data_IF_971056366936
#
_entry.id   IF_971056366936
#
_cell.length_a   1.000
_cell.length_b   1.000
_cell.length_c   1.000
_cell.angle_alpha   90.00
_cell.angle_beta   90.00
_cell.angle_gamma   90.00
#
_symmetry.space_group_name_H-M   'P 1'
#
loop_
_entity.id
_entity.type
_entity.pdbx_description
1 polymer ?
#
# COMPACT_ATOMS: atom_id res chain seq x y z
N UNK A 1 -3.92 -19.97 13.01
CA UNK A 1 -2.54 -19.35 13.90
C UNK A 1 -3.12 -17.72 13.85
N UNK A 2 -3.18 -17.30 15.10
CA UNK A 2 -3.55 -16.26 15.63
C UNK A 2 -2.29 -15.61 15.59
N UNK A 3 -2.72 -14.10 15.79
CA UNK A 3 -1.56 -12.97 15.43
C UNK A 3 -0.28 -13.46 16.42
N UNK A 4 -0.54 -13.62 17.86
CA UNK A 4 0.26 -13.85 18.80
C UNK A 4 0.84 -15.62 18.31
N UNK A 5 0.50 -16.09 17.93
CA UNK A 5 1.32 -17.38 17.58
C UNK A 5 1.89 -16.77 16.50
N UNK A 6 1.17 -16.89 15.78
CA UNK A 6 2.73 -16.06 14.32
C UNK A 6 4.02 -15.24 15.12
N UNK A 7 3.94 -14.52 15.76
CA UNK A 7 5.03 -13.96 16.48
C UNK A 7 5.77 -14.95 17.26
N UNK A 8 5.36 -15.79 18.09
CA UNK A 8 5.89 -16.65 18.63
C UNK A 8 6.79 -17.43 17.78
N UNK A 9 5.90 -18.21 16.53
CA UNK A 9 6.71 -18.94 15.55
C UNK A 9 8.04 -18.05 14.75
N UNK A 10 7.64 -17.10 14.62
CA UNK A 10 8.98 -16.34 13.95
C UNK A 10 10.40 -15.81 15.13
N UNK A 11 9.99 -16.61 16.18
CA UNK A 11 11.04 -16.31 17.09
C UNK A 11 11.79 -18.07 17.62
N UNK A 12 11.04 -18.76 16.80
CA UNK A 12 11.88 -20.50 16.96
C UNK A 12 12.98 -20.76 16.14
N UNK A 13 13.58 -21.06 17.17
CA UNK A 13 15.06 -21.78 16.00
C UNK A 13 14.24 -22.07 14.47
N UNK A 14 13.41 -22.93 14.35
CA UNK A 14 13.55 -23.14 13.00
C UNK A 14 13.20 -22.31 11.96
N UNK A 15 12.07 -20.98 12.30
CA UNK A 15 12.01 -20.13 11.50
C UNK A 15 13.51 -19.54 11.27
N UNK A 16 14.38 -18.76 12.09
CA UNK A 16 15.74 -18.91 11.70
C UNK A 16 16.32 -19.35 11.29
N UNK A 17 16.14 -20.39 10.71
CA UNK A 17 16.98 -21.56 10.10
C UNK A 17 16.48 -21.32 8.67
N UNK A 18 15.42 -21.34 8.70
CA UNK A 18 14.77 -21.21 7.46
C UNK A 18 14.81 -20.33 6.57
N UNK A 19 15.12 -18.65 7.71
CA UNK A 19 15.44 -17.69 6.74
C UNK A 19 16.72 -17.56 6.45
N UNK A 20 17.58 -17.71 7.08
CA UNK A 20 19.25 -17.87 6.71
C UNK A 20 19.19 -18.74 5.54
N UNK A 21 18.39 -19.88 5.38
CA UNK A 21 18.66 -20.70 4.24
C UNK A 21 17.95 -19.83 2.82
N UNK A 22 17.19 -18.88 3.30
CA UNK A 22 16.31 -18.35 2.10
C UNK A 22 17.62 -17.36 1.74
N UNK A 23 18.15 -16.78 2.86
CA UNK A 23 19.42 -15.66 2.11
C UNK A 23 20.62 -15.99 1.48
N UNK A 24 20.81 -17.51 2.14
CA UNK A 24 21.74 -18.32 0.95
C UNK A 24 21.59 -18.15 -0.54
N UNK A 25 20.14 -18.54 -0.91
CA UNK A 25 19.51 -18.30 -2.17
C UNK A 25 19.52 -17.06 -3.07
N UNK A 26 19.53 -16.17 -1.81
CA UNK A 26 19.14 -14.89 -2.76
C UNK A 26 19.94 -13.82 -1.46
N UNK A 27 20.73 -12.92 -1.76
CA UNK A 27 21.35 -11.42 -1.18
C UNK A 27 20.71 -10.46 -1.42
N UNK A 28 19.36 -10.79 -2.51
CA UNK A 28 18.69 -9.17 -2.91
C UNK A 28 17.34 -9.37 -2.51
N UNK A 29 16.99 -7.84 -2.43
CA UNK A 29 15.51 -7.65 -2.11
C UNK A 29 14.53 -8.30 -3.87
N UNK A 30 13.51 -8.89 -3.54
CA UNK A 30 13.06 -9.43 -4.94
C UNK A 30 12.78 -8.46 -5.66
N UNK A 31 11.98 -7.36 -5.35
CA UNK A 31 11.57 -6.51 -6.16
C UNK A 31 12.74 -4.59 -6.58
N UNK A 32 13.24 -4.78 -5.65
CA UNK A 32 13.67 -3.34 -5.95
C UNK A 32 15.02 -4.01 -6.65
N UNK A 33 16.12 -5.77 -6.15
CA UNK A 33 17.08 -5.69 -6.60
C UNK A 33 18.57 -5.51 -5.70
N UNK A 34 18.04 -3.97 -4.89
CA UNK A 34 19.37 -3.80 -3.86
C UNK A 34 19.56 -4.94 -2.66
N UNK A 35 20.35 -5.02 -2.53
CA UNK A 35 21.45 -5.81 -1.19
C UNK A 35 20.40 -5.54 0.04
N UNK A 36 20.22 -7.26 0.72
CA UNK A 36 19.06 -7.21 1.82
C UNK A 36 20.04 -6.62 2.71
N UNK A 37 19.27 -5.57 3.67
CA UNK A 37 19.83 -5.06 4.58
C UNK A 37 19.65 -5.95 5.58
N UNK A 38 20.15 -5.35 7.34
CA UNK A 38 20.09 -6.12 8.82
C UNK A 38 18.69 -6.66 8.85
N UNK A 39 17.65 -5.85 8.65
CA UNK A 39 16.21 -6.16 9.54
C UNK A 39 15.38 -6.75 8.02
N UNK A 40 16.04 -7.58 7.18
CA UNK A 40 15.13 -7.75 5.77
C UNK A 40 13.99 -8.68 5.95
N UNK A 41 12.77 -8.69 5.77
CA UNK A 41 11.94 -9.72 6.00
C UNK A 41 11.90 -10.62 5.13
N UNK A 42 10.92 -11.55 5.64
CA UNK A 42 10.62 -12.40 4.49
C UNK A 42 9.15 -12.79 4.70
N UNK A 43 8.69 -12.49 3.33
CA UNK A 43 7.60 -12.43 3.02
C UNK A 43 6.60 -13.61 2.19
N UNK A 44 5.89 -14.07 3.06
CA UNK A 44 4.75 -15.50 2.63
C UNK A 44 4.18 -14.68 1.03
N UNK A 45 4.17 -15.71 0.46
CA UNK A 45 3.38 -15.13 -0.87
C UNK A 45 1.83 -16.20 -0.51
N UNK A 46 1.73 -16.96 0.46
CA UNK A 46 0.49 -17.60 0.60
C UNK A 46 0.02 -17.09 1.90
N UNK A 47 -0.87 -15.76 1.85
CA UNK A 47 -1.62 -15.10 2.90
C UNK A 47 -2.48 -16.24 3.57
N UNK A 48 -2.49 -17.39 3.39
CA UNK A 48 -3.71 -18.23 4.32
C UNK A 48 -3.20 -18.37 5.53
N UNK A 49 -3.56 -17.94 6.33
CA UNK A 49 -3.04 -17.81 7.94
C UNK A 49 -2.91 -19.20 8.84
N UNK A 50 -3.89 -20.10 8.10
CA UNK A 50 -3.72 -21.67 8.60
C UNK A 50 -2.39 -22.46 8.33
N UNK A 51 -1.23 -21.86 7.01
CA UNK A 51 -0.56 -22.56 6.71
C UNK A 51 0.87 -21.45 6.71
N UNK A 52 0.52 -20.91 7.68
CA UNK A 52 1.54 -19.95 7.95
C UNK A 52 2.90 -20.63 8.41
N UNK A 53 2.83 -21.51 9.23
CA UNK A 53 3.90 -22.25 9.57
C UNK A 53 4.76 -23.37 8.40
N UNK A 54 4.07 -23.27 7.25
CA UNK A 54 4.33 -24.19 6.36
C UNK A 54 5.84 -24.27 5.65
N UNK A 55 6.75 -24.21 6.27
CA UNK A 55 7.87 -23.94 5.52
C UNK A 55 8.94 -24.57 4.98
N UNK A 56 8.44 -25.42 4.16
CA UNK A 56 8.37 -26.37 2.93
C UNK A 56 9.36 -26.40 1.89
N UNK A 57 8.78 -25.48 1.31
CA UNK A 57 9.09 -24.46 0.00
C UNK A 57 9.28 -23.60 -0.33
N UNK A 58 10.86 -23.18 -0.59
CA UNK A 58 10.89 -21.70 -0.74
C UNK A 58 10.37 -20.83 -1.70
N UNK A 59 10.14 -21.21 -2.92
CA UNK A 59 8.92 -20.55 -3.76
C UNK A 59 8.17 -19.96 -3.58
N UNK A 60 7.96 -19.87 -2.16
CA UNK A 60 6.48 -19.35 -1.28
C UNK A 60 6.97 -18.55 -0.53
N UNK A 61 8.20 -17.94 -0.57
CA UNK A 61 9.13 -16.69 0.35
C UNK A 61 9.32 -16.11 -0.62
N UNK A 62 9.14 -14.61 -0.64
CA UNK A 62 10.18 -13.32 -0.74
C UNK A 62 11.02 -12.52 -0.01
N UNK A 63 12.32 -12.75 -0.45
CA UNK A 63 12.98 -11.76 0.58
C UNK A 63 13.17 -10.41 0.08
N UNK A 64 12.68 -9.37 0.70
CA UNK A 64 12.11 -8.04 0.95
C UNK A 64 12.60 -7.69 1.83
N UNK A 65 13.50 -5.97 1.58
CA UNK A 65 13.55 -4.98 2.76
C UNK A 65 12.25 -4.26 3.37
N UNK A 66 12.34 -3.86 4.31
CA UNK A 66 11.23 -3.49 5.33
C UNK A 66 10.13 -2.47 4.02
N UNK A 67 10.66 -1.57 3.48
CA UNK A 67 10.10 -0.80 2.63
C UNK A 67 9.41 -1.28 1.75
N UNK A 68 9.98 -2.14 0.90
CA UNK A 68 9.50 -2.84 0.08
C UNK A 68 8.18 -3.95 0.68
N UNK A 69 8.71 -4.47 1.59
CA UNK A 69 7.54 -5.84 2.29
C UNK A 69 6.51 -4.34 2.83
N UNK A 70 6.59 -3.57 3.48
CA UNK A 70 5.29 -2.40 3.62
C UNK A 70 4.69 -2.38 2.19
N UNK A 71 5.42 -1.50 1.31
CA UNK A 71 4.43 -1.25 -0.08
C UNK A 71 3.73 -2.67 -0.96
N UNK A 72 4.47 -3.76 -0.76
CA UNK A 72 3.63 -4.81 -1.29
C UNK A 72 2.28 -5.20 -0.41
N UNK A 73 2.53 -4.93 0.71
CA UNK A 73 0.94 -4.93 1.42
C UNK A 73 -0.04 -4.11 1.20
N UNK A 74 0.18 -2.52 1.37
CA UNK A 74 -0.17 -1.75 0.74
C UNK A 74 -0.81 -1.78 -0.60
N UNK A 75 -0.08 -1.95 -1.77
CA UNK A 75 -0.42 -2.29 -2.72
C UNK A 75 -1.16 -3.17 -3.42
N UNK A 76 -0.99 -4.60 -2.18
CA UNK A 76 -2.28 -5.55 -2.08
C UNK A 76 -3.53 -5.71 -2.02
N UNK A 77 -3.81 -4.66 -0.32
CA UNK A 77 -4.90 -4.24 -0.33
C UNK A 77 -5.38 -3.66 -1.24
N UNK A 78 -4.97 -2.90 -1.88
CA UNK A 78 -5.85 -1.89 -3.19
C UNK A 78 -5.73 -3.18 -4.36
N UNK A 79 -4.98 -3.23 -4.86
CA UNK A 79 -5.22 -4.49 -6.40
C UNK A 79 -6.11 -5.37 -5.47
N UNK A 80 -6.76 -5.61 -4.29
CA UNK A 80 -7.96 -7.12 -4.02
C UNK A 80 -9.37 -5.79 -4.25
N UNK A 81 -9.08 -4.78 -4.24
CA UNK A 81 -10.44 -3.95 -4.61
C UNK A 81 -10.84 -3.36 -5.86
N UNK A 82 -9.21 -3.35 -6.39
CA UNK A 82 -9.61 -2.79 -7.55
C UNK A 82 -8.20 -3.33 -8.78
N UNK A 83 -8.07 -4.00 -9.94
CA UNK A 83 -7.21 -4.93 -10.57
C UNK A 83 -6.37 -3.84 -11.12
N UNK A 84 -6.92 -3.00 -11.52
CA UNK A 84 -6.48 -1.98 -12.66
C UNK A 84 -5.50 -0.63 -11.73
N UNK A 85 -5.71 -0.91 -10.35
CA UNK A 85 -4.87 0.28 -9.75
C UNK A 85 -3.24 -0.08 -10.20
N UNK A 86 -2.57 -1.26 -10.23
CA UNK A 86 -1.63 -1.26 -11.01
C UNK A 86 -0.94 -0.71 -12.26
N UNK A 87 -1.63 -0.55 -13.32
CA UNK A 87 -1.41 0.31 -14.45
C UNK A 87 -1.43 1.64 -13.64
N UNK A 88 -2.77 1.94 -13.28
CA UNK A 88 -2.78 3.41 -12.41
C UNK A 88 -1.72 3.92 -12.38
N UNK A 89 -0.98 3.67 -11.03
CA UNK A 89 0.13 3.27 -10.61
C UNK A 89 1.57 3.74 -11.35
N UNK A 90 1.27 2.49 -12.69
CA UNK A 90 2.60 2.33 -13.53
C UNK A 90 2.54 4.14 -14.22
N UNK A 91 1.22 4.12 -14.77
CA UNK A 91 1.14 5.28 -15.50
C UNK A 91 1.90 7.06 -14.82
N UNK A 92 1.37 7.05 -13.35
CA UNK A 92 1.53 7.79 -12.71
C UNK A 92 3.29 8.30 -12.49
N UNK A 93 3.56 6.82 -12.24
CA UNK A 93 5.40 6.62 -12.36
C UNK A 93 6.34 7.21 -13.60
N UNK A 94 5.03 6.62 -14.28
CA UNK A 94 5.70 7.77 -16.16
C UNK A 94 5.66 8.67 -16.54
N UNK A 95 4.35 9.58 -15.62
CA UNK A 95 4.31 10.53 -15.55
C UNK A 95 5.46 11.56 -15.13
N UNK A 96 5.72 10.96 -13.63
CA UNK A 96 6.69 11.54 -12.76
C UNK A 96 7.74 11.59 -13.44
N UNK A 97 8.22 10.85 -13.92
CA UNK A 97 9.18 10.72 -14.38
C UNK A 97 9.76 11.90 -16.04
N UNK A 98 8.74 11.87 -16.59
CA UNK A 98 8.39 12.75 -17.90
C UNK A 98 8.56 14.12 -17.20
N UNK A 99 8.02 14.33 -16.20
CA UNK A 99 8.07 15.70 -15.33
C UNK A 99 9.47 15.82 -14.54
N UNK A 100 10.39 15.15 -14.49
CA UNK A 100 11.33 15.10 -13.47
C UNK A 100 12.76 14.97 -14.57
N UNK A 101 12.87 14.40 -15.64
CA UNK A 101 13.78 14.29 -16.24
C UNK A 101 13.37 14.55 -17.89
N UNK A 102 12.20 14.69 -18.70
CA UNK A 102 11.49 14.88 -19.57
C UNK A 102 12.08 16.61 -19.91
N UNK A 103 11.76 16.98 -20.99
CA UNK A 103 11.81 18.26 -22.06
C UNK A 103 10.58 19.17 -21.64
N UNK A 104 11.43 20.65 -21.16
CA UNK A 104 10.51 21.49 -19.97
C UNK A 104 9.18 21.85 -20.36
N UNK A 105 8.42 21.17 -19.08
CA UNK A 105 7.12 21.58 -19.33
C UNK A 105 6.08 22.27 -19.84
N UNK A 106 6.82 23.56 -19.92
CA UNK A 106 6.72 24.49 -20.61
C UNK A 106 6.02 24.49 -22.11
N UNK A 107 6.61 23.53 -22.60
CA UNK A 107 6.64 23.28 -24.08
C UNK A 107 5.78 21.87 -24.31
N UNK A 108 5.02 21.28 -23.56
CA UNK A 108 4.15 20.01 -23.54
C UNK A 108 3.07 20.31 -23.76
N UNK A 109 2.78 20.77 -25.21
CA UNK A 109 1.38 20.72 -25.71
C UNK A 109 0.70 19.28 -24.77
N UNK A 110 -0.37 19.30 -24.03
CA UNK A 110 -0.97 18.02 -23.85
C UNK A 110 -1.54 17.45 -25.00
N UNK A 111 -0.79 16.31 -25.68
CA UNK A 111 -1.92 15.67 -26.06
C UNK A 111 -3.13 14.37 -25.56
N UNK A 112 -3.06 14.88 -24.39
CA UNK A 112 -4.65 14.24 -23.92
C UNK A 112 -5.45 14.81 -24.74
N UNK A 113 -6.19 14.41 -25.11
CA UNK A 113 -7.60 14.69 -25.67
C UNK A 113 -8.17 14.34 -24.17
N UNK A 114 -8.48 14.77 -23.38
CA UNK A 114 -9.86 14.89 -22.22
C UNK A 114 -10.84 14.85 -23.26
N UNK A 115 -11.66 13.44 -22.69
CA UNK A 115 -12.41 12.51 -22.79
C UNK A 115 -12.88 13.39 -21.82
N UNK A 116 -13.73 14.25 -22.14
CA UNK A 116 -14.85 14.84 -21.12
C UNK A 116 -15.91 14.31 -20.53
N UNK A 117 -15.87 13.18 -20.05
CA UNK A 117 -16.78 12.37 -19.22
C UNK A 117 -17.75 13.44 -18.57
N UNK A 118 -18.58 13.68 -18.92
CA UNK A 118 -19.46 14.67 -17.65
C UNK A 118 -19.65 14.37 -17.20
N UNK A 119 -19.15 14.79 -15.67
CA UNK A 119 -19.19 14.66 -14.23
C UNK A 119 -20.82 15.62 -14.24
N UNK A 120 -21.87 15.22 -14.44
CA UNK A 120 -22.85 15.89 -13.73
C UNK A 120 -23.03 15.65 -12.64
N UNK A 121 -22.68 16.69 -11.67
CA UNK A 121 -23.34 17.58 -10.77
C UNK A 121 -24.56 17.96 -10.73
N UNK A 122 -25.41 17.31 -10.22
CA UNK A 122 -26.73 17.84 -10.09
C UNK A 122 -26.47 18.55 -8.81
N UNK A 123 -27.21 19.58 -9.26
CA UNK A 123 -27.17 20.73 -8.49
C UNK A 123 -28.62 20.40 -7.41
N UNK A 124 -28.06 20.18 -6.41
CA UNK A 124 -28.99 20.58 -5.64
C UNK A 124 -29.55 21.62 -4.64
N UNK A 125 -30.19 22.32 -4.86
CA UNK A 125 -30.33 23.74 -4.30
C UNK A 125 -30.98 23.51 -3.07
N UNK A 126 -30.21 23.57 -2.15
CA UNK A 126 -31.01 23.64 -0.63
C UNK A 126 -30.94 25.14 -0.49
N UNK A 127 -32.21 25.46 0.16
CA UNK A 127 -32.82 26.41 0.02
C UNK A 127 -32.26 27.08 1.78
N UNK A 128 -31.85 28.53 2.32
CA UNK A 128 -31.47 29.00 3.67
C UNK A 128 -32.19 29.39 3.86
N UNK A 129 -32.48 28.63 5.26
CA UNK A 129 -34.01 28.64 6.38
C UNK A 129 -32.86 29.62 7.15
N UNK A 130 -32.83 30.81 7.24
CA UNK A 130 -32.66 31.47 8.35
C UNK A 130 -33.86 31.65 9.32
N UNK A 131 -33.58 30.96 10.53
CA UNK A 131 -34.46 31.60 11.47
C UNK A 131 -32.88 32.00 13.17
N UNK A 132 -33.36 33.34 13.40
CA UNK A 132 -33.25 34.00 14.30
C UNK A 132 -33.84 33.16 15.65
N UNK A 133 -33.44 33.42 16.62
CA UNK A 133 -34.05 33.61 18.46
C UNK A 133 -33.94 32.59 19.06
N UNK A 134 -33.69 32.69 20.19
CA UNK A 134 -33.66 33.47 21.36
C UNK A 134 -32.57 32.88 22.25
N UNK A 135 -32.33 33.70 22.99
CA UNK A 135 -31.52 33.74 24.66
C UNK A 135 -32.46 32.91 25.46
N UNK A 136 -31.73 32.22 26.49
CA UNK A 136 -32.23 32.39 27.71
C UNK A 136 -30.96 31.57 28.74
N UNK A 137 -30.82 32.54 29.68
CA UNK A 137 -29.48 32.44 30.57
C UNK A 137 -30.91 31.62 31.65
N UNK A 138 -30.01 30.84 32.68
CA UNK A 138 -30.24 30.60 33.76
C UNK A 138 -29.06 29.87 34.46
N UNK A 139 -28.55 30.97 35.31
CA UNK A 139 -27.53 30.50 36.50
C UNK A 139 -28.54 29.73 37.62
N UNK A 140 -28.28 29.62 38.42
CA UNK A 140 -28.14 28.60 39.74
C UNK A 140 -27.08 27.21 40.39
N UNK A 141 -26.26 27.76 41.07
CA UNK A 141 -25.99 27.46 42.61
C UNK A 141 -26.35 26.05 43.16
N UNK A 142 -25.78 25.27 43.48
CA UNK A 142 -25.20 24.78 44.73
C UNK A 142 -23.97 23.85 44.62
#
# INVERSE_FOLDING_TARGET
MTYKERQAFRKTDTWHKWKAKCRLHTSKDFITKEPLCRNWNLHHLDLNIQRYDNITDMNRFMPLNPNTHEIIHELFKWYKKDHKVLDRIKKTLDLMEEYTYGPDPRNYKSSYKTTDTECNTAKTSEKLHTQKDRKHIHSVKR
#
